data_IF_944080629623
#
_entry.id   IF_944080629623
#
_cell.length_a   1.000
_cell.length_b   1.000
_cell.length_c   1.000
_cell.angle_alpha   90.00
_cell.angle_beta   90.00
_cell.angle_gamma   90.00
#
_symmetry.space_group_name_H-M   'P 1'
#
loop_
_entity.id
_entity.type
_entity.pdbx_description
1 polymer ?
#
# COMPACT_ATOMS: atom_id res chain seq x y z
N UNK A 1 3.91 57.03 19.72
CA UNK A 1 4.23 56.05 20.38
C UNK A 1 5.42 55.31 21.25
N UNK A 2 4.87 55.13 22.09
CA UNK A 2 6.41 55.24 22.89
C UNK A 2 6.38 53.32 23.01
N UNK A 3 8.34 53.34 23.24
CA UNK A 3 9.07 52.13 23.06
C UNK A 3 8.65 51.11 23.57
N UNK A 4 7.72 51.59 25.04
CA UNK A 4 7.51 50.24 25.52
C UNK A 4 6.30 49.40 25.05
N UNK A 5 5.29 50.42 24.40
CA UNK A 5 4.05 49.65 23.50
C UNK A 5 4.88 48.42 21.91
N UNK A 6 5.33 49.12 21.66
CA UNK A 6 6.19 48.09 20.77
C UNK A 6 7.03 47.15 21.21
N UNK A 7 7.82 46.87 22.83
CA UNK A 7 8.15 46.19 23.34
C UNK A 7 7.64 44.85 23.94
N UNK A 8 5.98 45.69 24.23
CA UNK A 8 5.18 44.53 24.38
C UNK A 8 4.37 44.08 23.80
N UNK A 9 4.23 44.52 22.46
CA UNK A 9 3.74 44.02 21.32
C UNK A 9 4.26 43.20 20.72
N UNK A 10 5.83 43.25 20.54
CA UNK A 10 6.69 42.30 19.80
C UNK A 10 7.05 41.13 21.06
N UNK A 11 6.64 41.06 22.99
CA UNK A 11 6.62 39.78 23.59
C UNK A 11 5.84 38.77 23.13
N UNK A 12 4.44 40.08 23.02
CA UNK A 12 2.92 38.77 23.19
C UNK A 12 3.11 38.11 21.80
N UNK A 13 3.31 38.31 20.66
CA UNK A 13 3.71 38.31 19.39
C UNK A 13 4.87 36.90 19.37
N UNK A 14 5.91 37.00 19.98
CA UNK A 14 6.66 36.09 20.18
C UNK A 14 6.19 34.99 21.21
N UNK A 15 5.60 35.09 21.77
CA UNK A 15 4.62 34.25 23.40
C UNK A 15 3.76 33.36 22.58
N UNK A 16 2.97 34.45 21.52
CA UNK A 16 1.57 33.46 21.01
C UNK A 16 1.98 33.10 19.80
N UNK A 17 3.55 33.00 18.97
CA UNK A 17 4.10 32.34 18.22
C UNK A 17 4.53 31.00 18.37
N UNK A 18 5.12 31.01 19.82
CA UNK A 18 6.06 30.02 20.50
C UNK A 18 4.86 28.64 20.97
N UNK A 19 3.67 29.35 21.68
CA UNK A 19 2.45 28.58 21.70
C UNK A 19 1.74 27.38 21.04
N UNK A 20 1.79 28.66 19.71
CA UNK A 20 0.84 28.14 18.33
C UNK A 20 1.96 27.23 18.23
N UNK A 21 3.08 27.30 17.64
CA UNK A 21 4.02 25.89 17.31
C UNK A 21 4.26 25.17 18.15
N UNK A 22 4.24 25.16 19.53
CA UNK A 22 4.57 24.05 20.74
C UNK A 22 3.37 23.55 20.43
N UNK A 23 1.72 23.51 19.86
CA UNK A 23 0.67 23.32 20.20
C UNK A 23 0.47 22.68 19.13
N UNK A 24 0.71 22.98 17.67
CA UNK A 24 1.38 22.44 16.27
C UNK A 24 2.11 20.78 16.59
N UNK A 25 3.07 21.07 17.06
CA UNK A 25 3.93 20.14 17.64
C UNK A 25 3.43 18.71 18.84
N UNK A 26 2.87 19.23 19.56
CA UNK A 26 2.07 18.24 20.41
C UNK A 26 0.78 17.68 19.32
N UNK A 27 -0.09 18.17 18.90
CA UNK A 27 -0.75 17.49 17.66
C UNK A 27 -0.01 16.53 17.04
N UNK A 28 1.03 17.27 15.78
CA UNK A 28 1.53 16.17 15.10
C UNK A 28 2.04 14.91 15.86
N UNK A 29 2.41 15.21 17.32
CA UNK A 29 3.54 13.87 17.87
C UNK A 29 2.22 13.47 18.62
N UNK A 30 1.04 13.54 19.34
CA UNK A 30 -0.18 12.85 19.22
C UNK A 30 -0.51 12.25 18.41
N UNK A 31 -0.69 12.54 17.18
CA UNK A 31 -1.64 11.81 15.80
C UNK A 31 -0.42 10.44 15.31
N UNK A 32 0.99 10.54 15.58
CA UNK A 32 1.94 9.86 15.11
C UNK A 32 2.06 8.70 16.00
N UNK A 33 1.31 9.17 17.29
CA UNK A 33 1.28 7.87 18.21
C UNK A 33 0.25 6.96 18.52
N UNK A 34 -0.90 8.09 18.16
CA UNK A 34 -2.12 7.36 18.23
C UNK A 34 -2.26 6.55 16.79
N UNK A 35 -1.74 7.03 15.42
CA UNK A 35 -1.30 5.83 14.23
C UNK A 35 -0.59 4.78 15.02
N UNK A 36 0.78 4.75 15.27
CA UNK A 36 0.92 3.76 15.55
C UNK A 36 0.92 2.47 17.07
N UNK A 37 -0.09 3.44 17.59
CA UNK A 37 -1.00 2.20 18.21
C UNK A 37 -2.13 1.66 17.66
N UNK A 38 -2.24 1.33 16.46
CA UNK A 38 -3.84 1.01 15.88
C UNK A 38 -4.58 1.60 15.49
N UNK A 39 -4.73 2.78 15.91
CA UNK A 39 -5.79 4.02 15.38
C UNK A 39 -5.69 4.37 14.09
N UNK A 40 -4.91 3.77 13.26
CA UNK A 40 -5.13 4.46 12.09
C UNK A 40 -6.11 4.01 11.13
N UNK A 41 -6.72 3.85 9.75
CA UNK A 41 -7.30 3.76 8.90
C UNK A 41 -6.95 2.29 8.50
N UNK A 42 -7.59 1.22 8.81
CA UNK A 42 -6.89 -0.26 8.28
C UNK A 42 -7.66 -0.32 7.05
N UNK A 43 -6.51 -0.76 5.89
CA UNK A 43 -6.73 -0.84 4.37
C UNK A 43 -7.83 -2.02 4.30
N UNK A 44 -8.87 -1.61 4.52
CA UNK A 44 -9.82 -2.62 4.19
C UNK A 44 -10.81 -2.63 2.97
N UNK A 45 -11.30 -3.63 2.25
CA UNK A 45 -12.14 -3.83 1.20
C UNK A 45 -13.23 -2.64 1.16
N UNK A 46 -14.02 -2.20 2.09
CA UNK A 46 -14.80 -1.56 2.03
C UNK A 46 -14.76 -0.04 1.99
N UNK A 47 -13.73 0.19 2.32
CA UNK A 47 -12.85 1.71 1.80
C UNK A 47 -12.59 1.72 0.36
N UNK A 48 -12.62 0.89 -0.58
CA UNK A 48 -12.23 0.67 -2.32
C UNK A 48 -13.37 0.60 -3.11
N UNK A 49 -14.16 0.02 -2.19
CA UNK A 49 -15.89 -0.82 -2.77
C UNK A 49 -15.49 -2.46 -2.83
N UNK A 50 -16.60 -3.08 -3.13
CA UNK A 50 -16.72 -4.51 -2.91
C UNK A 50 -16.24 -4.87 -4.11
N UNK A 51 -15.23 -6.29 -4.03
CA UNK A 51 -14.89 -6.15 -5.37
C UNK A 51 -14.00 -6.27 -6.17
N UNK A 52 -13.18 -4.83 -5.87
CA UNK A 52 -11.76 -4.37 -5.85
C UNK A 52 -10.52 -5.18 -5.98
N UNK A 53 -9.70 -4.94 -6.97
CA UNK A 53 -8.58 -5.64 -6.67
C UNK A 53 -7.40 -5.27 -6.63
N UNK A 54 -6.81 -6.05 -5.89
CA UNK A 54 -4.96 -5.87 -6.07
C UNK A 54 -4.26 -6.26 -6.93
N UNK A 55 -3.40 -5.25 -7.03
CA UNK A 55 -1.80 -6.28 -7.92
C UNK A 55 -0.98 -6.44 -6.95
N UNK A 56 -0.10 -7.97 -7.02
CA UNK A 56 0.95 -7.76 -6.70
C UNK A 56 2.10 -8.20 -7.23
N UNK A 57 3.36 -7.50 -7.37
CA UNK A 57 4.07 -8.20 -7.91
C UNK A 57 5.68 -8.72 -7.33
N UNK A 58 5.88 -9.91 -7.86
CA UNK A 58 6.89 -10.61 -6.66
C UNK A 58 6.11 -11.64 -6.03
N UNK A 59 5.23 -12.26 -6.25
CA UNK A 59 4.02 -12.30 -4.99
C UNK A 59 4.13 -14.00 -4.69
N UNK A 60 4.75 -14.63 -5.10
CA UNK A 60 5.33 -15.97 -5.16
C UNK A 60 6.12 -16.71 -3.47
N UNK A 61 7.24 -15.23 -2.90
CA UNK A 61 7.73 -15.41 -2.14
C UNK A 61 7.65 -14.38 -0.93
N UNK A 62 8.37 -14.00 0.13
CA UNK A 62 8.72 -13.25 0.91
C UNK A 62 7.87 -12.35 1.42
N UNK A 63 8.08 -11.09 1.46
CA UNK A 63 7.11 -9.77 1.33
C UNK A 63 6.09 -9.76 0.48
N UNK A 64 6.39 -10.17 -0.94
CA UNK A 64 4.99 -10.05 -1.75
C UNK A 64 3.79 -10.86 -1.36
N UNK A 65 4.55 -12.52 -0.92
CA UNK A 65 3.26 -13.32 -1.14
C UNK A 65 2.58 -13.05 0.54
N UNK A 66 3.31 -12.45 1.42
CA UNK A 66 2.75 -11.78 2.66
C UNK A 66 1.83 -10.57 2.53
N UNK A 67 2.57 -9.50 1.63
CA UNK A 67 1.03 -8.61 1.66
C UNK A 67 0.09 -8.80 0.45
N UNK A 68 0.23 -10.16 -0.23
CA UNK A 68 -1.02 -10.77 -1.21
C UNK A 68 -1.55 -11.23 -0.39
N UNK A 69 -1.43 -12.18 0.64
CA UNK A 69 -2.04 -12.53 1.91
C UNK A 69 -2.78 -11.65 2.91
N UNK A 70 -2.17 -10.99 3.15
CA UNK A 70 -2.88 -9.71 3.81
C UNK A 70 -4.24 -9.05 3.11
N UNK A 71 -3.73 -8.90 1.85
CA UNK A 71 -4.93 -8.03 0.87
C UNK A 71 -6.00 -8.97 0.79
N UNK A 72 -5.58 -10.34 0.77
CA UNK A 72 -6.71 -11.32 0.26
C UNK A 72 -7.73 -11.67 1.32
N UNK A 73 -7.07 -11.65 3.00
CA UNK A 73 -8.00 -11.39 4.43
C UNK A 73 -8.00 -10.65 4.54
N UNK A 74 -8.38 -9.25 4.04
CA UNK A 74 -8.67 -8.26 4.17
C UNK A 74 -10.20 -7.87 2.80
N UNK A 75 -10.02 -8.80 1.96
CA UNK A 75 -11.33 -8.85 0.84
C UNK A 75 -11.39 -8.49 -0.29
N UNK A 76 -9.90 -8.54 -0.46
CA UNK A 76 -9.28 -8.01 -1.82
C UNK A 76 -9.43 -9.02 -2.99
N UNK A 77 -9.84 -8.71 -4.08
CA UNK A 77 -9.25 -9.47 -4.91
C UNK A 77 -8.10 -9.52 -5.39
N UNK A 78 -7.46 -10.87 -5.77
CA UNK A 78 -5.44 -10.23 -6.25
C UNK A 78 -5.35 -10.88 -7.51
N UNK A 79 -4.51 -10.12 -8.13
CA UNK A 79 -3.47 -10.37 -9.27
C UNK A 79 -2.17 -10.63 -8.77
N UNK A 80 -1.91 -11.93 -8.74
CA UNK A 80 -0.55 -11.99 -8.44
C UNK A 80 0.51 -12.40 -9.76
N UNK A 81 1.35 -11.35 -9.81
CA UNK A 81 2.78 -11.47 -10.90
C UNK A 81 3.73 -11.80 -10.27
N UNK A 82 4.29 -12.89 -10.92
CA UNK A 82 5.81 -13.60 -10.87
C UNK A 82 6.13 -14.69 -12.34
N UNK A 83 7.70 -14.65 -11.81
CA UNK A 83 7.84 -15.61 -13.20
C UNK A 83 7.72 -16.90 -13.16
N UNK A 84 7.44 -17.53 -12.43
CA UNK A 84 6.94 -18.98 -12.07
C UNK A 84 5.33 -19.32 -11.72
N UNK A 85 4.95 -19.86 -13.21
CA UNK A 85 3.76 -20.08 -12.84
C UNK A 85 2.98 -21.19 -11.73
N UNK A 86 3.75 -22.16 -11.70
CA UNK A 86 3.40 -23.26 -10.91
C UNK A 86 3.44 -22.59 -9.12
N UNK A 87 4.39 -21.84 -8.90
CA UNK A 87 4.19 -21.12 -8.05
C UNK A 87 3.12 -20.25 -7.27
N UNK A 88 2.94 -19.37 -8.49
CA UNK A 88 1.41 -18.25 -8.47
C UNK A 88 0.29 -19.02 -7.86
N UNK A 89 0.08 -20.38 -8.86
CA UNK A 89 -1.11 -21.53 -8.74
C UNK A 89 -1.44 -21.68 -7.53
N UNK A 90 0.02 -22.48 -6.76
CA UNK A 90 -0.16 -22.62 -5.24
C UNK A 90 -0.30 -21.20 -4.51
N UNK A 91 0.45 -20.34 -4.79
CA UNK A 91 -0.05 -19.12 -3.49
C UNK A 91 -1.50 -18.66 -3.75
N UNK A 92 -2.22 -18.83 -4.76
CA UNK A 92 -3.23 -18.28 -5.49
C UNK A 92 -4.60 -19.03 -4.52
N UNK A 93 -4.31 -20.71 -4.39
CA UNK A 93 -5.11 -21.52 -4.09
C UNK A 93 -4.73 -21.25 -2.57
N UNK A 94 -3.44 -20.91 -1.78
CA UNK A 94 -3.26 -20.61 -0.23
C UNK A 94 -4.18 -19.11 0.04
N UNK A 95 -4.22 -18.31 -0.84
CA UNK A 95 -4.68 -17.04 -0.47
C UNK A 95 -6.35 -16.92 -0.35
N UNK A 96 -7.04 -17.91 -1.35
CA UNK A 96 -8.20 -18.39 -1.14
C UNK A 96 -8.69 -18.69 0.00
N UNK A 97 -7.85 -20.08 0.38
CA UNK A 97 -8.26 -20.92 1.53
C UNK A 97 -7.83 -19.85 3.20
N UNK A 98 -7.14 -19.12 2.76
CA UNK A 98 -6.88 -17.92 3.85
C UNK A 98 -7.72 -16.97 3.93
N UNK A 99 -8.76 -16.02 2.96
CA UNK A 99 -9.52 -15.46 2.53
C UNK A 99 -10.48 -16.10 3.41
N UNK A 100 -11.36 -17.23 2.97
CA UNK A 100 -11.77 -18.08 3.52
C UNK A 100 -12.68 -18.19 4.56
N UNK A 101 -11.04 -18.79 5.74
CA UNK A 101 -11.11 -18.88 7.10
C UNK A 101 -11.39 -17.56 7.80
N UNK A 102 -11.25 -16.39 6.81
CA UNK A 102 -11.70 -14.83 7.47
C UNK A 102 -12.94 -14.56 7.24
N UNK A 103 -13.63 -15.41 6.84
CA UNK A 103 -15.33 -15.20 6.26
C UNK A 103 -14.95 -14.48 4.80
N UNK A 104 -14.29 -14.51 4.06
CA UNK A 104 -13.98 -13.55 3.04
C UNK A 104 -14.16 -14.73 1.72
N UNK A 105 -14.93 -13.95 0.63
CA UNK A 105 -14.82 -14.92 -0.88
C UNK A 105 -14.39 -14.28 -1.93
N UNK A 106 -13.12 -14.40 -2.20
CA UNK A 106 -12.20 -13.43 -3.08
C UNK A 106 -11.71 -14.31 -4.13
N UNK A 107 -11.66 -13.65 -5.75
CA UNK A 107 -11.03 -14.41 -6.78
C UNK A 107 -9.70 -14.18 -6.85
N UNK A 108 -8.77 -14.95 -7.67
CA UNK A 108 -7.73 -14.60 -7.90
C UNK A 108 -7.38 -14.91 -9.52
N UNK A 109 -5.96 -13.71 -9.94
CA UNK A 109 -5.87 -14.08 -11.05
C UNK A 109 -4.47 -14.33 -10.99
N UNK A 110 -3.49 -15.09 -11.94
CA UNK A 110 -1.96 -15.05 -12.17
C UNK A 110 -1.60 -14.46 -13.33
N UNK A 111 -0.79 -14.13 -13.70
CA UNK A 111 0.02 -13.27 -14.44
C UNK A 111 1.90 -13.70 -14.23
N UNK A 112 1.83 -14.42 -15.31
CA UNK A 112 3.58 -14.69 -15.49
C UNK A 112 3.71 -14.09 -16.25
N UNK A 113 5.02 -13.25 -15.45
CA UNK A 113 5.80 -12.04 -15.60
C UNK A 113 7.29 -12.41 -15.49
N UNK A 114 7.90 -12.37 -15.74
CA UNK A 114 9.84 -12.19 -15.83
C UNK A 114 10.32 -10.92 -15.97
N UNK A 115 10.67 -9.82 -14.90
CA UNK A 115 11.08 -8.67 -14.88
C UNK A 115 12.23 -8.61 -15.47
N UNK A 116 13.21 -9.50 -15.05
CA UNK A 116 14.66 -9.54 -15.83
C UNK A 116 14.68 -9.23 -17.08
N UNK A 117 14.02 -9.91 -18.07
CA UNK A 117 13.64 -9.46 -19.45
C UNK A 117 13.31 -8.23 -19.63
N UNK A 118 13.59 -7.29 -20.98
CA UNK A 118 13.79 -5.95 -21.33
C UNK A 118 12.02 -5.81 -21.43
N UNK A 119 11.27 -5.02 -20.94
CA UNK A 119 10.17 -4.95 -21.73
C UNK A 119 10.17 -3.64 -22.25
N UNK A 120 9.05 -3.44 -23.35
CA UNK A 120 9.01 -2.10 -23.84
C UNK A 120 7.39 -1.59 -23.42
N UNK A 121 7.15 -0.56 -23.82
CA UNK A 121 5.44 -0.09 -23.80
C UNK A 121 4.30 -1.13 -24.27
N UNK A 122 5.33 -1.81 -25.46
CA UNK A 122 4.05 -2.75 -25.90
C UNK A 122 3.23 -4.35 -25.26
N UNK A 123 4.78 -4.65 -24.63
CA UNK A 123 4.44 -5.33 -23.85
C UNK A 123 3.78 -5.56 -22.41
N UNK A 124 3.77 -4.24 -21.40
CA UNK A 124 2.97 -3.67 -20.23
C UNK A 124 1.85 -3.40 -21.23
N UNK A 125 1.35 -2.87 -22.67
CA UNK A 125 -0.05 -2.61 -22.78
C UNK A 125 -1.01 -3.63 -23.13
N UNK A 126 -0.53 -4.52 -23.95
CA UNK A 126 -1.06 -6.08 -23.87
C UNK A 126 -1.05 -6.60 -22.76
N UNK A 127 0.00 -7.44 -21.76
CA UNK A 127 -0.44 -7.51 -20.24
C UNK A 127 -2.02 -6.91 -19.59
N UNK A 128 -1.95 -5.56 -20.20
CA UNK A 128 -3.21 -4.90 -19.32
C UNK A 128 -4.26 -5.55 -20.31
N UNK A 129 -3.93 -5.19 -21.64
CA UNK A 129 -5.15 -5.70 -22.26
C UNK A 129 -5.64 -6.64 -22.25
N UNK A 130 -4.90 -7.66 -22.39
CA UNK A 130 -5.39 -9.16 -21.82
C UNK A 130 -5.76 -9.43 -20.66
N UNK A 131 -5.01 -9.22 -19.49
CA UNK A 131 -5.13 -9.38 -18.03
C UNK A 131 -5.71 -8.57 -17.09
N UNK A 132 -6.05 -7.16 -17.19
CA UNK A 132 -6.39 -6.48 -15.97
C UNK A 132 -7.49 -5.89 -16.57
N UNK A 133 -7.44 -5.35 -18.28
CA UNK A 133 -8.68 -4.12 -18.38
C UNK A 133 -10.22 -4.55 -17.69
N UNK A 134 -10.35 -5.42 -17.43
CA UNK A 134 -11.61 -5.77 -17.30
C UNK A 134 -11.92 -5.84 -15.15
N UNK A 135 -10.95 -5.60 -14.56
CA UNK A 135 -10.64 -5.18 -13.43
C UNK A 135 -10.64 -4.13 -12.63
N UNK A 136 -11.95 -3.71 -11.76
CA UNK A 136 -11.34 -2.48 -11.15
C UNK A 136 -10.03 -2.39 -9.78
N UNK A 137 -9.38 -1.93 -10.43
CA UNK A 137 -8.26 -1.93 -9.80
C UNK A 137 -7.89 -0.72 -8.68
N UNK A 138 -7.51 -1.19 -7.26
CA UNK A 138 -7.37 0.24 -6.60
C UNK A 138 -6.15 0.06 -5.65
N UNK A 139 -5.40 -1.23 -5.72
CA UNK A 139 -4.15 -1.25 -5.04
C UNK A 139 -3.42 -1.99 -6.12
N UNK A 140 -1.88 -1.14 -6.15
CA UNK A 140 -0.94 -2.06 -6.73
C UNK A 140 0.29 -1.86 -5.39
N UNK A 141 0.83 -3.34 -5.18
CA UNK A 141 2.11 -3.39 -4.42
C UNK A 141 3.11 -3.54 -5.77
N UNK A 142 4.00 -3.27 -5.70
CA UNK A 142 5.34 -2.59 -6.18
C UNK A 142 6.44 -3.17 -5.67
N UNK A 143 6.55 -4.98 -5.82
CA UNK A 143 7.65 -5.34 -4.87
C UNK A 143 8.76 -6.28 -5.34
N UNK A 144 8.60 -6.09 -6.92
CA UNK A 144 9.77 -6.90 -7.22
C UNK A 144 11.02 -6.18 -7.22
N UNK A 145 12.03 -6.96 -6.65
CA UNK A 145 13.59 -6.29 -6.57
C UNK A 145 14.01 -7.24 -6.85
N UNK A 146 15.60 -7.00 -7.33
CA UNK A 146 16.50 -7.26 -7.88
C UNK A 146 17.73 -6.74 -7.19
N UNK A 147 19.00 -8.13 -6.54
CA UNK A 147 19.94 -7.76 -5.73
C UNK A 147 20.75 -7.82 -7.23
N UNK A 148 21.44 -7.36 -7.82
CA UNK A 148 22.90 -8.02 -8.62
C UNK A 148 24.24 -7.81 -7.07
N UNK A 149 24.78 -9.27 -7.35
CA UNK A 149 25.92 -9.32 -6.16
C UNK A 149 26.92 -8.44 -7.23
N UNK A 150 26.85 -7.20 -7.24
CA UNK A 150 27.85 -6.35 -7.78
C UNK A 150 29.50 -6.39 -6.58
N UNK A 151 29.93 -6.93 -7.74
CA UNK A 151 31.34 -6.80 -7.51
C UNK A 151 32.19 -6.24 -7.30
#
# INVERSE_FOLDING_TARGET
>A
MSLEILQSAWYYSALALGLFTGALWCYRTICVFLRSFGFGTKMTVDRYGKGSWAIVTGATDGIGKAAAMYLANEGFNVVLISRTLAKLETVANELKESAKKHGKNIDTRVVQLDFTKNFDAGTFSKIYQENLKDLDLSVLVNNVGMAYAGG
#
